data_IF_510387584649
#
_entry.id   IF_510387584649
#
_cell.length_a   1.000
_cell.length_b   1.000
_cell.length_c   1.000
_cell.angle_alpha   90.00
_cell.angle_beta   90.00
_cell.angle_gamma   90.00
#
_symmetry.space_group_name_H-M   'P 1'
#
loop_
_entity.id
_entity.type
_entity.pdbx_description
1 polymer ?
#
# COMPACT_ATOMS: atom_id res chain seq x y z
N UNK A 1 26.56 -4.96 -23.78
CA UNK A 1 26.64 -4.69 -22.25
C UNK A 1 26.73 -3.02 -22.61
N UNK A 2 27.98 -2.50 -22.81
CA UNK A 2 28.23 -0.98 -22.76
C UNK A 2 26.42 -0.55 -22.47
N UNK A 3 25.88 -0.45 -23.66
CA UNK A 3 24.35 0.17 -23.92
C UNK A 3 23.31 -0.34 -22.98
N UNK A 4 23.08 -1.44 -22.45
CA UNK A 4 22.37 -1.90 -21.43
C UNK A 4 23.02 -1.58 -20.21
N UNK A 5 24.22 -1.26 -19.81
CA UNK A 5 25.00 -0.66 -18.56
C UNK A 5 24.32 0.74 -18.63
N UNK A 6 24.22 1.54 -19.71
CA UNK A 6 24.01 3.24 -19.84
C UNK A 6 22.49 3.26 -19.75
N UNK A 7 21.40 2.89 -20.48
CA UNK A 7 20.13 2.22 -19.83
C UNK A 7 19.94 2.14 -18.28
N UNK A 8 20.62 1.38 -18.13
CA UNK A 8 20.24 1.03 -16.41
C UNK A 8 20.91 2.22 -15.80
N UNK A 9 21.95 2.74 -16.03
CA UNK A 9 22.42 4.02 -15.30
C UNK A 9 21.20 5.02 -15.48
N UNK A 10 20.96 5.27 -16.35
CA UNK A 10 19.78 6.44 -16.81
C UNK A 10 18.61 6.19 -15.94
N UNK A 11 18.19 4.98 -15.87
CA UNK A 11 16.84 4.26 -14.54
C UNK A 11 17.06 4.76 -13.36
N UNK A 12 17.71 4.65 -12.91
CA UNK A 12 18.07 4.95 -11.34
C UNK A 12 18.81 6.22 -10.94
N UNK A 13 18.43 6.50 -9.80
CA UNK A 13 19.25 7.69 -9.20
C UNK A 13 20.79 7.94 -8.67
N UNK A 14 20.94 6.68 -8.44
CA UNK A 14 22.19 6.34 -7.85
C UNK A 14 22.92 5.19 -8.69
N UNK A 15 23.49 4.88 -9.57
CA UNK A 15 24.48 4.04 -9.88
C UNK A 15 25.75 3.28 -9.01
N UNK A 16 25.47 1.79 -8.50
CA UNK A 16 26.66 0.85 -7.42
C UNK A 16 26.76 -0.07 -8.51
N UNK A 17 28.25 -0.67 -8.46
CA UNK A 17 28.40 -1.97 -8.91
C UNK A 17 27.53 -2.84 -8.50
N UNK A 18 27.07 -3.12 -7.38
CA UNK A 18 26.37 -3.99 -6.80
C UNK A 18 24.87 -3.94 -8.01
N UNK A 19 24.28 -2.93 -7.79
CA UNK A 19 22.75 -2.44 -8.22
C UNK A 19 23.12 -2.37 -9.88
N UNK A 20 24.29 -2.59 -10.80
CA UNK A 20 23.95 -2.47 -11.79
C UNK A 20 24.30 -4.15 -12.38
N UNK A 21 25.28 -4.83 -11.64
CA UNK A 21 25.24 -5.99 -11.90
C UNK A 21 23.71 -6.89 -11.70
N UNK A 22 23.11 -6.33 -10.91
CA UNK A 22 21.60 -6.63 -10.68
C UNK A 22 20.80 -6.49 -11.81
N UNK A 23 21.16 -4.70 -12.51
CA UNK A 23 19.75 -4.28 -13.66
C UNK A 23 20.01 -4.57 -15.08
N UNK A 24 21.67 -5.16 -15.37
CA UNK A 24 22.17 -5.90 -16.67
C UNK A 24 21.88 -7.32 -16.66
N UNK A 25 22.26 -8.44 -14.86
CA UNK A 25 22.23 -9.64 -14.93
C UNK A 25 23.65 -10.01 -15.16
N UNK A 26 24.62 -9.32 -14.74
CA UNK A 26 25.83 -9.84 -15.17
C UNK A 26 27.11 -10.05 -14.29
N UNK A 27 27.77 -10.95 -13.65
CA UNK A 27 28.65 -10.98 -12.73
C UNK A 27 30.00 -9.92 -12.18
N UNK A 28 30.72 -9.67 -13.47
CA UNK A 28 31.95 -9.42 -14.04
C UNK A 28 31.34 -8.03 -14.37
N UNK A 29 31.41 -6.53 -13.38
CA UNK A 29 30.54 -5.40 -13.71
C UNK A 29 31.77 -4.40 -13.46
N UNK A 30 32.89 -4.55 -13.21
CA UNK A 30 33.90 -3.68 -12.88
C UNK A 30 33.90 -2.82 -13.86
N UNK A 31 34.70 -3.33 -14.71
CA UNK A 31 34.80 -2.53 -16.53
C UNK A 31 33.51 -2.19 -17.23
N UNK A 32 32.61 -2.46 -17.05
CA UNK A 32 30.93 -1.62 -17.20
C UNK A 32 30.96 -0.26 -16.61
N UNK A 33 31.28 -0.60 -15.05
CA UNK A 33 31.21 0.58 -14.11
C UNK A 33 32.54 1.86 -14.06
N UNK A 34 33.60 1.31 -14.18
CA UNK A 34 34.29 1.92 -15.24
C UNK A 34 34.68 2.47 -16.26
N UNK A 35 34.38 2.10 -17.13
CA UNK A 35 33.95 2.35 -18.64
C UNK A 35 32.38 3.68 -18.33
N UNK A 36 31.46 3.49 -17.68
CA UNK A 36 30.40 4.81 -17.15
C UNK A 36 30.82 5.76 -16.62
N UNK A 37 31.90 5.53 -15.25
CA UNK A 37 32.40 6.63 -14.86
C UNK A 37 33.30 7.57 -15.86
N UNK A 38 34.04 6.95 -16.93
CA UNK A 38 34.72 7.32 -17.96
C UNK A 38 33.69 8.38 -19.22
N UNK A 39 32.53 8.26 -18.90
CA UNK A 39 31.66 9.15 -19.94
C UNK A 39 31.48 10.25 -19.53
N UNK A 40 32.04 11.69 -20.46
CA UNK A 40 31.55 13.06 -20.36
C UNK A 40 30.55 13.12 -19.78
N UNK A 41 29.62 12.70 -19.38
CA UNK A 41 28.34 13.19 -18.90
C UNK A 41 27.39 12.13 -17.88
N UNK A 42 28.91 11.21 -16.59
CA UNK A 42 28.34 10.69 -16.20
C UNK A 42 29.12 11.41 -15.28
N UNK A 43 28.55 12.13 -13.71
CA UNK A 43 28.86 12.38 -12.78
C UNK A 43 29.03 11.15 -11.84
N UNK A 44 30.29 11.19 -10.65
CA UNK A 44 30.62 10.67 -9.65
C UNK A 44 30.29 11.19 -8.53
N UNK A 45 29.56 10.51 -7.57
CA UNK A 45 28.89 11.25 -6.43
C UNK A 45 30.03 10.10 -5.23
N UNK A 46 29.59 10.98 -3.74
CA UNK A 46 29.96 9.88 -3.05
C UNK A 46 28.87 8.90 -2.53
N UNK A 47 28.05 8.73 -3.40
CA UNK A 47 26.99 7.60 -3.21
C UNK A 47 26.48 7.10 -4.49
N UNK A 48 27.35 7.06 -5.33
CA UNK A 48 27.26 6.15 -6.69
C UNK A 48 27.73 7.10 -8.36
N UNK A 49 27.33 6.66 -8.96
CA UNK A 49 27.61 7.29 -10.69
C UNK A 49 26.18 7.47 -11.08
N UNK A 50 26.04 8.71 -12.02
CA UNK A 50 24.67 9.56 -12.21
C UNK A 50 24.90 10.15 -13.57
N UNK A 51 23.97 10.09 -15.12
CA UNK A 51 24.07 11.04 -15.69
C UNK A 51 23.92 12.12 -15.52
N UNK A 52 23.86 13.52 -16.23
CA UNK A 52 23.95 14.67 -16.34
C UNK A 52 22.06 14.64 -16.32
N UNK A 53 21.17 15.04 -16.03
CA UNK A 53 19.69 15.05 -16.04
C UNK A 53 19.06 15.24 -17.90
N UNK A 54 19.87 16.12 -18.33
CA UNK A 54 19.48 15.67 -19.99
C UNK A 54 19.82 14.63 -20.59
N UNK A 55 21.22 14.48 -20.16
CA UNK A 55 21.53 13.02 -21.26
C UNK A 55 20.34 11.67 -20.52
N UNK A 56 19.89 11.78 -19.38
CA UNK A 56 19.41 10.74 -18.71
C UNK A 56 17.89 10.62 -19.33
N UNK A 57 17.29 12.28 -19.09
CA UNK A 57 16.13 12.33 -20.08
C UNK A 57 15.72 11.93 -21.68
N UNK A 58 17.37 12.35 -21.81
CA UNK A 58 16.98 11.66 -23.76
C UNK A 58 17.05 10.08 -23.35
N UNK A 59 17.82 9.42 -22.93
CA UNK A 59 18.17 8.26 -22.60
C UNK A 59 17.06 7.10 -21.93
N UNK A 60 16.72 7.73 -21.36
CA UNK A 60 14.80 7.34 -20.74
C UNK A 60 13.94 7.34 -22.02
N UNK A 61 13.68 8.57 -22.51
CA UNK A 61 13.00 8.68 -23.71
C UNK A 61 13.29 7.95 -25.07
N UNK A 62 14.97 7.52 -25.27
CA UNK A 62 14.84 6.93 -26.42
C UNK A 62 14.59 5.41 -26.09
N UNK A 63 14.94 4.97 -24.76
CA UNK A 63 14.53 3.49 -24.36
C UNK A 63 13.44 3.24 -24.69
N UNK A 64 12.80 4.12 -24.05
CA UNK A 64 10.93 3.89 -24.12
C UNK A 64 9.91 3.46 -25.14
N UNK A 65 10.69 4.67 -26.28
CA UNK A 65 9.91 4.09 -27.37
C UNK A 65 10.67 2.78 -28.01
N UNK A 66 12.22 2.77 -28.24
CA UNK A 66 12.60 1.85 -28.82
C UNK A 66 12.61 0.44 -28.51
N UNK A 67 12.45 -0.03 -26.72
CA UNK A 67 12.64 -1.04 -26.48
C UNK A 67 11.55 -0.96 -25.02
N UNK A 68 10.23 -0.75 -24.98
CA UNK A 68 9.81 -0.76 -23.92
C UNK A 68 9.52 -2.47 -23.20
N UNK A 69 10.03 -3.23 -23.68
CA UNK A 69 9.83 -4.44 -23.10
C UNK A 69 10.98 -4.76 -21.89
N UNK A 70 12.59 -3.85 -22.39
CA UNK A 70 13.15 -3.87 -21.82
C UNK A 70 13.41 -2.35 -20.70
N UNK A 71 12.93 -1.14 -21.03
CA UNK A 71 12.30 -0.71 -20.35
C UNK A 71 11.34 -1.27 -18.81
N UNK A 72 10.40 -1.71 -19.20
CA UNK A 72 9.82 -2.49 -17.90
C UNK A 72 10.46 -3.49 -17.11
N UNK A 73 11.56 -4.44 -17.73
CA UNK A 73 12.63 -5.60 -16.89
C UNK A 73 13.75 -4.57 -16.56
N UNK A 74 13.67 -3.55 -16.54
CA UNK A 74 14.74 -2.89 -16.02
C UNK A 74 14.13 -2.07 -14.71
N UNK A 75 13.10 -1.54 -14.88
CA UNK A 75 12.02 -0.98 -13.31
C UNK A 75 11.96 -2.51 -12.51
N UNK A 76 11.57 -3.44 -13.22
CA UNK A 76 11.44 -4.75 -12.57
C UNK A 76 12.55 -5.01 -11.36
N UNK A 77 13.72 -5.23 -12.22
CA UNK A 77 15.02 -5.30 -11.80
C UNK A 77 15.01 -4.37 -10.58
N UNK A 78 15.40 -3.44 -10.61
CA UNK A 78 15.94 -2.52 -9.87
C UNK A 78 14.77 -2.01 -8.62
N UNK A 79 13.58 -2.27 -9.06
CA UNK A 79 12.43 -2.27 -7.61
C UNK A 79 12.82 -3.58 -6.96
N UNK A 80 13.12 -5.04 -7.59
CA UNK A 80 13.55 -6.33 -7.18
C UNK A 80 15.13 -6.20 -5.98
N UNK A 81 15.87 -5.65 -6.61
CA UNK A 81 16.86 -4.96 -5.67
C UNK A 81 16.69 -3.89 -4.49
N UNK A 82 15.62 -2.39 -4.64
CA UNK A 82 15.24 -2.07 -3.55
C UNK A 82 14.63 -2.48 -2.61
N UNK A 83 13.29 -3.27 -3.22
CA UNK A 83 12.88 -4.03 -2.24
C UNK A 83 13.31 -5.50 -1.13
N UNK A 84 14.48 -5.87 -1.47
CA UNK A 84 15.26 -6.49 -0.78
C UNK A 84 15.73 -5.38 0.28
N UNK A 85 17.04 -5.08 -0.44
CA UNK A 85 17.14 -3.96 0.46
C UNK A 85 16.36 -3.11 1.68
N UNK A 86 15.09 -2.67 1.61
CA UNK A 86 14.80 -2.23 2.54
C UNK A 86 13.70 -3.12 3.20
N UNK A 87 13.59 -4.43 3.08
CA UNK A 87 13.65 -5.66 4.03
C UNK A 87 14.87 -5.92 5.14
N UNK A 88 16.31 -5.73 4.30
CA UNK A 88 17.92 -5.47 5.59
C UNK A 88 18.32 -4.45 6.08
N UNK A 89 17.27 -3.11 6.08
CA UNK A 89 17.98 -2.06 6.01
C UNK A 89 17.07 -1.10 7.40
N UNK A 90 17.57 -0.73 8.41
CA UNK A 90 16.68 0.31 8.93
C UNK A 90 16.85 1.86 9.58
N UNK A 91 16.13 2.55 9.80
CA UNK A 91 16.31 3.79 9.70
C UNK A 91 16.93 4.74 8.82
N UNK A 92 17.78 5.37 8.98
CA UNK A 92 19.03 6.65 7.65
C UNK A 92 19.19 5.62 6.78
N UNK A 93 19.82 4.54 6.42
CA UNK A 93 19.83 3.78 5.49
C UNK A 93 18.75 3.01 5.07
N UNK A 94 17.70 3.04 5.46
CA UNK A 94 16.34 2.50 4.75
C UNK A 94 15.75 4.16 4.07
N UNK A 95 15.71 4.67 4.77
CA UNK A 95 15.47 6.03 4.09
C UNK A 95 15.60 6.24 2.71
N UNK A 96 17.22 6.22 2.76
CA UNK A 96 17.98 6.46 1.11
C UNK A 96 17.86 5.54 -0.04
N UNK A 97 17.83 4.25 0.36
CA UNK A 97 16.75 3.17 -0.23
C UNK A 97 15.52 3.77 -0.55
N UNK A 98 14.91 4.05 0.09
CA UNK A 98 13.41 4.49 -0.38
C UNK A 98 13.21 5.87 -1.11
N UNK A 99 14.10 6.29 -0.73
CA UNK A 99 14.20 7.84 -1.78
C UNK A 99 14.45 7.41 -3.29
N UNK A 100 15.33 6.36 -3.46
CA UNK A 100 15.71 5.76 -4.71
C UNK A 100 14.84 4.72 -5.34
N UNK A 101 13.88 4.55 -4.40
CA UNK A 101 12.94 3.32 -4.80
C UNK A 101 11.95 4.23 -5.39
N UNK A 102 11.14 5.64 -4.58
CA UNK A 102 10.17 6.63 -5.31
C UNK A 102 10.95 7.45 -6.31
N UNK A 103 12.52 7.31 -6.65
CA UNK A 103 12.84 8.09 -7.75
C UNK A 103 12.59 7.20 -8.99
N UNK A 104 11.70 6.17 -8.97
CA UNK A 104 11.34 5.06 -10.46
C UNK A 104 10.36 5.79 -10.58
N UNK A 105 9.34 6.02 -9.75
CA UNK A 105 8.12 6.84 -10.39
C UNK A 105 8.22 8.06 -10.91
N UNK A 106 9.66 8.64 -11.21
CA UNK A 106 9.67 10.40 -10.97
C UNK A 106 9.56 10.74 -12.44
N UNK A 107 9.24 9.88 -13.57
CA UNK A 107 8.88 10.25 -14.78
C UNK A 107 6.97 10.32 -15.15
N UNK A 108 6.38 9.76 -14.30
CA UNK A 108 4.85 9.78 -14.07
C UNK A 108 4.51 11.19 -13.64
N UNK A 109 3.85 11.38 -14.80
CA UNK A 109 2.83 13.00 -14.91
C UNK A 109 2.52 13.29 -13.30
N UNK A 110 1.69 12.35 -13.06
CA UNK A 110 1.00 12.34 -11.79
C UNK A 110 1.85 12.71 -9.87
N UNK A 111 3.75 11.87 -10.81
CA UNK A 111 4.44 12.45 -9.64
C UNK A 111 5.38 13.15 -9.47
N UNK A 112 5.70 13.65 -11.43
CA UNK A 112 7.14 14.31 -11.41
C UNK A 112 6.60 16.32 -10.59
N UNK A 113 5.58 16.67 -10.76
CA UNK A 113 5.59 18.07 -10.43
C UNK A 113 5.32 18.42 -9.04
N UNK A 114 5.69 16.98 -8.03
CA UNK A 114 5.71 16.83 -6.73
C UNK A 114 6.61 16.74 -6.41
N UNK A 115 7.79 16.05 -6.81
CA UNK A 115 8.91 15.46 -6.02
C UNK A 115 10.45 16.73 -6.79
N UNK A 116 11.00 16.65 -6.19
CA UNK A 116 12.37 17.45 -5.97
C UNK A 116 13.88 16.20 -5.57
N UNK A 117 14.68 16.30 -6.68
CA UNK A 117 15.64 15.09 -6.52
C UNK A 117 16.91 15.25 -6.15
N UNK A 118 17.39 16.45 -5.39
CA UNK A 118 18.47 17.32 -5.30
C UNK A 118 18.62 16.55 -4.12
N UNK A 119 19.81 16.27 -3.82
CA UNK A 119 20.42 16.40 -2.42
C UNK A 119 20.86 17.35 -2.39
N UNK A 120 19.59 17.90 -1.22
CA UNK A 120 19.73 19.12 -0.25
C UNK A 120 20.73 18.90 0.75
N UNK A 121 21.63 19.00 1.19
CA UNK A 121 22.25 18.77 2.75
C UNK A 121 21.43 18.83 3.59
N UNK A 122 20.31 18.55 3.47
CA UNK A 122 18.86 18.36 4.60
C UNK A 122 19.52 16.92 5.20
N UNK A 123 19.68 16.55 6.87
CA UNK A 123 19.43 15.58 7.79
C UNK A 123 17.80 15.68 8.00
N UNK A 124 17.69 14.40 8.04
CA UNK A 124 16.36 13.56 9.04
C UNK A 124 17.39 13.68 10.40
N UNK A 125 15.93 13.95 11.48
CA UNK A 125 16.61 13.87 12.92
C UNK A 125 15.56 13.96 13.70
N UNK A 126 15.50 13.48 15.08
CA UNK A 126 14.88 13.31 16.00
C UNK A 126 14.69 14.95 16.77
N UNK A 127 13.41 14.91 17.50
CA UNK A 127 12.84 16.64 18.39
C UNK A 127 14.15 16.61 19.94
N UNK A 128 14.50 17.51 19.70
CA UNK A 128 15.35 17.81 20.55
C UNK A 128 14.95 18.94 21.70
N UNK A 129 14.84 19.14 22.80
CA UNK A 129 14.20 20.54 23.46
C UNK A 129 14.57 21.63 23.27
N UNK A 130 15.50 22.50 22.47
CA UNK A 130 15.76 23.67 22.03
C UNK A 130 14.65 23.96 20.74
N UNK A 131 14.60 22.52 19.98
CA UNK A 131 14.56 22.67 18.80
C UNK A 131 12.39 23.22 19.11
N UNK A 132 11.73 22.82 20.06
CA UNK A 132 10.22 22.98 20.25
C UNK A 132 9.95 24.39 20.04
N UNK A 133 10.87 25.57 20.45
CA UNK A 133 10.33 26.95 20.13
C UNK A 133 10.46 27.32 18.78
N UNK A 134 11.41 26.58 17.98
CA UNK A 134 11.28 26.73 16.44
C UNK A 134 10.12 26.29 15.64
N UNK A 135 10.09 24.86 15.83
CA UNK A 135 9.03 24.91 15.51
C UNK A 135 7.51 25.29 15.94
N UNK A 136 7.31 25.43 17.23
CA UNK A 136 6.07 26.45 17.20
C UNK A 136 5.78 27.67 16.83
N UNK A 137 7.39 28.86 16.53
CA UNK A 137 7.21 29.45 15.75
C UNK A 137 7.04 29.43 14.09
N UNK A 138 7.58 28.32 13.44
CA UNK A 138 6.96 28.21 12.27
C UNK A 138 5.71 27.57 12.13
N UNK A 139 5.29 27.12 12.91
CA UNK A 139 3.51 26.66 12.96
C UNK A 139 2.72 27.88 12.88
N UNK A 140 3.25 29.23 13.95
CA UNK A 140 3.05 30.26 14.49
C UNK A 140 2.93 31.13 12.82
N UNK A 141 3.90 31.07 11.97
CA UNK A 141 4.40 31.93 10.51
C UNK A 141 3.19 31.15 9.28
N UNK A 142 2.95 29.94 9.40
CA UNK A 142 2.33 29.41 8.71
C UNK A 142 1.02 29.49 8.18
N UNK A 143 0.07 29.06 9.78
CA UNK A 143 -0.83 28.34 10.07
C UNK A 143 -1.41 29.59 11.18
N UNK A 144 -0.96 30.08 11.83
CA UNK A 144 -1.32 31.29 13.16
C UNK A 144 -1.28 30.77 14.41
N UNK A 145 -1.41 31.29 15.20
CA UNK A 145 -1.30 30.92 16.86
C UNK A 145 -2.27 30.35 16.95
N UNK A 146 -2.94 29.99 16.50
CA UNK A 146 -4.18 29.06 17.19
C UNK A 146 -3.34 27.52 16.49
N UNK A 147 -3.27 27.05 15.61
CA UNK A 147 -2.75 26.05 15.10
C UNK A 147 -0.97 25.90 16.41
N UNK A 148 -0.48 26.78 16.36
CA UNK A 148 0.58 26.81 17.39
C UNK A 148 0.34 26.39 18.42
N UNK A 149 -0.42 26.76 19.43
CA UNK A 149 -1.15 26.03 20.18
C UNK A 149 -1.26 24.96 20.31
N UNK A 150 -1.74 24.46 19.09
CA UNK A 150 -2.37 23.08 18.79
C UNK A 150 -1.00 22.20 18.42
N UNK A 151 -0.13 22.81 18.16
CA UNK A 151 1.68 22.23 18.14
C UNK A 151 2.17 22.17 19.30
N UNK A 152 2.19 23.11 20.02
CA UNK A 152 2.82 23.09 21.51
C UNK A 152 2.04 22.22 22.50
N UNK A 153 0.96 21.91 21.93
CA UNK A 153 0.42 20.82 23.11
C UNK A 153 0.38 19.30 22.42
N UNK A 154 0.64 18.86 21.30
CA UNK A 154 1.15 17.68 20.48
C UNK A 154 2.71 17.47 20.73
N UNK A 155 3.11 18.81 20.79
CA UNK A 155 4.85 18.02 20.69
C UNK A 155 5.03 17.78 22.62
N UNK A 156 4.11 18.33 23.20
CA UNK A 156 4.43 18.34 24.60
C UNK A 156 3.64 16.65 24.77
N UNK A 157 2.38 16.04 24.26
CA UNK A 157 2.01 14.93 24.72
C UNK A 157 2.74 13.59 23.75
N UNK A 158 2.78 13.95 22.37
CA UNK A 158 3.85 13.00 21.62
C UNK A 158 5.09 13.36 20.87
N UNK A 159 5.69 13.73 22.03
CA UNK A 159 7.30 14.08 20.93
C UNK A 159 7.54 13.30 20.07
N UNK A 160 7.67 11.99 20.37
CA UNK A 160 7.95 10.87 19.11
C UNK A 160 7.21 11.04 18.42
N UNK A 161 6.46 11.45 17.94
CA UNK A 161 5.47 11.59 16.67
C UNK A 161 5.93 12.37 15.74
N UNK A 162 7.18 13.25 16.20
CA UNK A 162 8.05 14.50 15.17
C UNK A 162 9.43 14.11 15.07
N UNK A 163 9.24 14.35 13.80
CA UNK A 163 10.21 14.57 12.88
C UNK A 163 11.30 15.48 12.35
N UNK A 164 12.29 16.29 12.10
CA UNK A 164 12.84 17.20 12.02
C UNK A 164 13.72 17.18 11.03
N UNK A 165 14.09 18.06 10.16
CA UNK A 165 14.73 18.29 8.49
C UNK A 165 15.75 19.31 8.92
N UNK A 166 16.78 19.18 8.87
CA UNK A 166 18.05 19.95 9.20
C UNK A 166 19.00 20.59 7.85
N UNK A 167 18.80 21.61 8.11
CA UNK A 167 19.83 22.31 7.24
C UNK A 167 21.30 22.07 7.25
N UNK A 168 22.35 22.48 6.93
CA UNK A 168 23.66 22.42 6.76
C UNK A 168 24.31 23.17 7.81
N UNK A 169 23.76 24.13 8.85
CA UNK A 169 23.20 24.78 10.15
C UNK A 169 23.32 24.18 10.93
N UNK A 170 22.54 22.75 10.94
CA UNK A 170 22.10 21.99 11.75
C UNK A 170 20.69 22.45 12.36
N UNK A 171 20.12 24.00 11.55
CA UNK A 171 18.65 24.49 12.22
C UNK A 171 17.84 23.75 11.52
N UNK A 172 16.60 23.60 12.60
CA UNK A 172 15.12 23.17 11.71
C UNK A 172 14.96 24.32 10.39
N UNK A 173 14.80 23.34 9.54
CA UNK A 173 13.98 23.71 7.76
C UNK A 173 12.92 22.96 7.45
N UNK A 174 12.47 22.23 8.24
CA UNK A 174 10.68 21.61 8.30
C UNK A 174 10.56 20.54 9.32
N UNK A 175 9.81 19.75 9.40
CA UNK A 175 9.41 19.39 10.12
C UNK A 175 8.60 18.54 9.74
N UNK A 176 7.86 17.09 10.45
CA UNK A 176 6.31 16.67 10.25
C UNK A 176 5.86 15.63 11.56
N UNK A 177 4.92 16.23 12.30
CA UNK A 177 4.59 15.75 13.67
C UNK A 177 3.20 14.37 12.93
N UNK A 178 3.15 13.45 13.62
CA UNK A 178 2.60 12.41 13.50
C UNK A 178 1.90 12.16 15.06
N UNK A 179 0.51 12.50 14.64
CA UNK A 179 -0.45 11.91 15.77
C UNK A 179 -0.95 10.30 15.97
N UNK A 180 -0.42 9.80 17.22
CA UNK A 180 -1.11 8.43 16.93
C UNK A 180 -2.60 8.49 18.06
N UNK A 181 -3.68 8.38 16.85
CA UNK A 181 -4.95 8.88 17.80
C UNK A 181 -5.45 7.99 18.37
N UNK A 182 -5.01 6.83 18.31
CA UNK A 182 -5.07 5.56 19.18
C UNK A 182 -4.82 5.52 20.57
N UNK A 183 -3.37 6.51 20.62
CA UNK A 183 -2.91 6.41 22.26
C UNK A 183 -3.43 7.82 22.78
N UNK A 184 -4.10 8.75 21.87
CA UNK A 184 -4.34 10.24 22.37
C UNK A 184 -5.83 9.96 23.71
N UNK A 185 -5.47 10.71 24.17
CA UNK A 185 -6.48 10.36 25.33
C UNK A 185 -7.99 11.65 24.66
N UNK A 186 -8.92 10.98 25.65
CA UNK A 186 -10.13 11.64 24.86
C UNK A 186 -9.92 13.27 24.34
N UNK A 187 -9.91 13.58 25.74
CA UNK A 187 -9.57 15.24 25.58
C UNK A 187 -8.36 15.69 24.66
N UNK A 188 -7.40 14.78 24.56
CA UNK A 188 -6.31 15.52 23.83
C UNK A 188 -6.95 15.38 22.40
N UNK A 189 -7.59 14.47 22.05
CA UNK A 189 -8.52 14.67 20.41
C UNK A 189 -9.19 15.80 20.61
N UNK A 190 -10.03 15.58 21.96
CA UNK A 190 -11.24 16.54 21.89
C UNK A 190 -10.89 18.03 21.39
N UNK A 191 -9.53 18.56 21.83
CA UNK A 191 -8.78 19.55 22.01
C UNK A 191 -8.49 20.32 20.82
N UNK A 192 -8.00 19.36 19.67
CA UNK A 192 -7.95 19.33 18.49
C UNK A 192 -8.47 19.04 17.50
N UNK A 193 -9.29 20.11 16.56
CA UNK A 193 -10.34 19.74 15.49
C UNK A 193 -9.75 18.83 14.20
N UNK A 194 -8.62 19.02 14.14
CA UNK A 194 -8.31 17.48 13.32
C UNK A 194 -8.41 16.02 13.97
N UNK A 195 -7.72 15.98 14.83
CA UNK A 195 -7.92 14.31 15.94
C UNK A 195 -9.07 13.90 15.97
N UNK A 196 -10.06 15.57 16.52
CA UNK A 196 -11.36 15.40 16.81
C UNK A 196 -12.11 15.00 15.33
N UNK A 197 -12.25 15.43 14.11
CA UNK A 197 -12.58 15.26 12.35
C UNK A 197 -12.46 13.50 12.20
N UNK A 198 -11.38 13.69 12.68
CA UNK A 198 -10.25 12.33 12.16
C UNK A 198 -11.12 10.78 13.03
N UNK A 199 -11.05 11.27 14.16
CA UNK A 199 -11.47 10.35 15.23
C UNK A 199 -13.39 10.09 15.01
N UNK A 200 -13.33 11.32 14.65
CA UNK A 200 -15.39 10.68 14.17
C UNK A 200 -15.39 10.23 13.38
N UNK A 201 -14.76 10.25 12.48
CA UNK A 201 -14.72 9.18 10.56
C UNK A 201 -14.25 7.92 11.13
N UNK A 202 -13.09 7.85 12.13
CA UNK A 202 -12.89 6.49 12.35
C UNK A 202 -14.44 5.53 12.78
N UNK A 203 -14.90 6.48 14.07
CA UNK A 203 -15.87 6.03 14.46
C UNK A 203 -16.83 5.53 14.00
N UNK A 204 -17.41 6.46 12.86
CA UNK A 204 -18.34 6.06 12.17
C UNK A 204 -18.33 4.61 10.80
N UNK A 205 -17.13 5.02 10.13
CA UNK A 205 -17.03 4.41 9.01
C UNK A 205 -15.98 3.25 8.64
N UNK A 206 -15.11 3.00 9.69
CA UNK A 206 -13.77 2.64 10.01
C UNK A 206 -13.38 2.56 11.33
N UNK A 207 -14.08 1.57 12.43
CA UNK A 207 -13.53 1.57 13.60
C UNK A 207 -12.66 0.88 13.55
N UNK A 208 -11.92 1.08 14.94
CA UNK A 208 -10.70 0.56 14.99
C UNK A 208 -10.74 -0.71 15.85
N UNK A 209 -10.43 -2.07 15.28
CA UNK A 209 -10.39 -3.11 15.77
C UNK A 209 -9.17 -3.25 17.34
N UNK A 210 -9.18 -4.16 18.05
CA UNK A 210 -8.71 -4.56 19.15
C UNK A 210 -7.20 -5.16 18.89
N UNK A 211 -6.18 -3.99 19.08
CA UNK A 211 -4.53 -3.94 18.13
C UNK A 211 -4.36 -3.07 17.33
N UNK A 212 -5.69 -2.62 16.17
CA UNK A 212 -5.41 -1.86 15.22
C UNK A 212 -5.43 0.00 16.09
N UNK A 213 -4.78 0.72 15.02
CA UNK A 213 -3.94 1.83 15.60
C UNK A 213 -4.41 3.02 14.39
N UNK A 214 -4.54 4.19 14.38
CA UNK A 214 -4.99 4.95 13.38
C UNK A 214 -3.92 6.10 13.24
N UNK A 215 -3.16 7.01 12.92
CA UNK A 215 -2.67 8.08 12.79
C UNK A 215 -2.93 9.10 12.03
N UNK A 216 -2.53 10.27 12.18
CA UNK A 216 -3.17 11.61 12.01
C UNK A 216 -1.43 12.38 11.23
N UNK A 217 -1.34 12.93 10.22
CA UNK A 217 0.28 13.63 9.90
C UNK A 217 -0.30 15.05 10.07
N UNK A 218 -0.31 15.77 11.39
CA UNK A 218 -1.05 16.53 12.01
C UNK A 218 -0.80 18.13 11.41
N UNK A 219 1.01 17.97 11.40
CA UNK A 219 1.77 19.37 10.72
C UNK A 219 2.52 18.45 9.91
N UNK A 220 3.18 19.28 8.88
CA UNK A 220 3.77 19.01 7.89
C UNK A 220 4.15 20.34 7.14
N UNK A 221 5.25 20.72 7.02
CA UNK A 221 5.83 22.13 6.63
C UNK A 221 7.33 21.95 6.30
N UNK A 222 7.49 23.04 5.35
CA UNK A 222 8.94 23.41 5.37
C UNK A 222 8.75 24.66 5.77
N UNK A 223 9.94 25.37 7.01
CA UNK A 223 10.26 26.39 6.93
C UNK A 223 10.35 27.46 6.33
N UNK A 224 10.40 27.57 4.87
CA UNK A 224 10.13 28.53 4.13
C UNK A 224 9.10 28.68 3.14
N UNK A 225 8.91 27.48 2.77
CA UNK A 225 7.84 27.18 1.36
C UNK A 225 6.43 26.72 2.15
N UNK A 226 6.09 26.57 3.47
CA UNK A 226 5.12 25.73 4.08
C UNK A 226 4.79 24.29 2.99
N UNK A 227 3.68 23.96 2.80
CA UNK A 227 3.16 22.90 1.96
C UNK A 227 3.31 23.19 0.57
N UNK A 228 3.98 24.03 0.08
CA UNK A 228 4.61 23.89 -1.06
C UNK A 228 5.92 22.86 -2.08
N UNK A 229 5.28 22.32 -3.00
CA UNK A 229 6.81 21.92 -3.59
C UNK A 229 8.49 22.08 -2.78
N UNK A 230 8.49 21.15 -2.49
CA UNK A 230 10.35 21.95 -2.12
C UNK A 230 11.02 20.51 -1.76
N UNK A 231 12.37 20.24 -2.05
CA UNK A 231 13.21 18.90 -1.01
C UNK A 231 12.54 18.55 0.04
N UNK A 232 12.04 19.62 1.19
CA UNK A 232 11.24 18.60 2.26
C UNK A 232 10.27 18.09 2.18
N UNK A 233 9.49 18.59 1.29
CA UNK A 233 7.88 17.66 0.94
C UNK A 233 8.26 16.12 0.31
N UNK A 234 9.54 16.32 0.02
CA UNK A 234 9.84 15.02 -0.84
C UNK A 234 10.53 13.72 0.34
N UNK A 235 10.58 14.77 1.30
CA UNK A 235 11.66 14.14 2.36
C UNK A 235 10.11 13.86 3.45
N UNK A 236 9.33 14.67 3.41
CA UNK A 236 8.37 14.35 4.28
C UNK A 236 7.19 12.86 3.70
N UNK A 237 7.06 13.05 2.32
CA UNK A 237 6.43 11.33 1.57
C UNK A 237 7.04 10.14 1.91
N UNK A 238 8.52 10.73 2.02
CA UNK A 238 9.70 9.80 2.05
C UNK A 238 9.27 9.05 3.67
N UNK A 239 9.69 9.62 4.28
CA UNK A 239 9.28 9.57 5.62
C UNK A 239 8.07 9.05 6.20
N UNK A 240 6.99 9.50 5.59
CA UNK A 240 5.68 9.09 5.43
C UNK A 240 5.19 7.83 5.06
N UNK A 241 6.19 6.99 3.81
CA UNK A 241 6.08 6.08 3.46
C UNK A 241 7.00 5.14 4.74
N UNK A 242 7.66 5.24 5.26
CA UNK A 242 8.58 4.65 6.44
C UNK A 242 7.52 4.56 7.54
N UNK A 243 7.09 5.80 8.12
CA UNK A 243 6.59 5.64 9.02
C UNK A 243 5.19 4.10 8.91
N UNK A 244 4.78 3.72 8.09
CA UNK A 244 3.57 3.01 7.79
C UNK A 244 4.35 1.55 7.93
N UNK A 245 5.57 1.68 7.13
CA UNK A 245 6.70 0.07 7.17
C UNK A 245 6.44 -0.17 8.47
N UNK A 246 6.83 1.13 8.96
CA UNK A 246 7.59 0.74 10.92
C UNK A 246 6.42 0.70 11.86
N UNK A 247 4.81 0.91 11.76
CA UNK A 247 3.83 0.92 12.51
C UNK A 247 2.78 -0.60 12.66
N UNK A 248 3.58 -1.35 13.55
CA UNK A 248 2.72 -2.44 13.21
C UNK A 248 1.25 -2.08 13.56
N UNK A 249 0.30 -2.78 13.58
CA UNK A 249 -1.10 -2.50 13.00
C UNK A 249 -1.84 -1.68 12.90
N UNK A 250 -0.77 -0.47 11.83
CA UNK A 250 -1.45 0.60 11.28
C UNK A 250 -2.79 0.16 10.56
N UNK A 251 -3.80 0.17 10.90
CA UNK A 251 -5.25 0.71 9.81
C UNK A 251 -5.44 1.47 9.45
N UNK A 252 -5.41 2.61 9.53
CA UNK A 252 -6.19 4.12 8.70
C UNK A 252 -4.66 4.93 9.16
N UNK A 253 -4.47 6.24 7.87
CA UNK A 253 -3.74 7.08 8.04
C UNK A 253 -4.54 8.02 7.35
N UNK A 254 -4.26 9.74 7.94
CA UNK A 254 -5.16 10.40 8.02
C UNK A 254 -3.97 11.28 7.36
N UNK A 255 -4.15 12.37 6.54
CA UNK A 255 -3.42 13.77 5.65
C UNK A 255 -4.02 14.55 5.50
N UNK A 256 -3.46 15.63 6.40
CA UNK A 256 -4.33 17.19 6.55
C UNK A 256 -3.86 17.58 4.83
N UNK A 257 -4.35 18.63 4.37
CA UNK A 257 -3.78 19.51 3.62
C UNK A 257 -4.63 20.87 3.30
N UNK A 258 -3.35 21.75 3.48
CA UNK A 258 -3.92 23.52 3.15
C UNK A 258 -4.46 23.98 2.00
N UNK A 259 -3.86 22.74 0.60
CA UNK A 259 -4.51 23.26 -0.90
C UNK A 259 -4.21 21.54 -0.78
N UNK A 260 -6.08 21.45 -0.40
CA UNK A 260 -6.24 19.97 -0.91
C UNK A 260 -6.03 19.62 -2.76
N UNK A 261 -6.80 20.70 -3.69
CA UNK A 261 -7.27 20.47 -5.01
C UNK A 261 -5.82 20.36 -5.41
N UNK A 262 -4.80 20.93 -5.16
CA UNK A 262 -3.54 21.04 -5.48
C UNK A 262 -2.72 19.02 -5.27
N UNK A 263 -2.78 19.29 -4.52
CA UNK A 263 -2.08 17.70 -3.92
C UNK A 263 -3.12 16.45 -4.55
N UNK A 264 -4.36 16.76 -5.61
CA UNK A 264 -4.95 15.85 -5.50
C UNK A 264 -4.44 14.90 -6.74
N UNK A 265 -3.80 15.07 -7.15
CA UNK A 265 -2.99 13.97 -8.39
C UNK A 265 -2.14 13.42 -8.04
N UNK A 266 -1.22 13.78 -6.95
CA UNK A 266 0.09 12.69 -6.14
C UNK A 266 -0.72 11.79 -5.04
N UNK A 267 -1.97 12.45 -4.60
CA UNK A 267 -2.86 11.41 -3.50
C UNK A 267 -3.44 10.13 -4.02
N UNK A 268 -4.30 10.69 -5.01
CA UNK A 268 -4.85 9.93 -6.26
C UNK A 268 -3.67 8.79 -6.84
N UNK A 269 -2.51 8.77 -6.82
CA UNK A 269 -1.59 8.16 -7.52
C UNK A 269 -1.29 7.33 -6.62
N UNK A 270 -1.13 7.94 -5.20
CA UNK A 270 -0.54 6.99 -4.15
C UNK A 270 -1.66 6.31 -3.28
N UNK A 271 -3.33 6.02 -4.08
CA UNK A 271 -3.82 5.78 -3.35
C UNK A 271 -4.55 5.91 -1.90
N UNK A 272 -4.33 7.55 -2.03
CA UNK A 272 -4.83 8.00 -0.89
C UNK A 272 -6.34 9.02 -1.29
N UNK A 273 -7.63 8.77 -0.52
CA UNK A 273 -8.97 9.02 -0.95
C UNK A 273 -8.75 10.37 -0.17
N UNK A 274 -9.75 11.06 -0.77
CA UNK A 274 -10.40 12.36 -0.40
C UNK A 274 -11.17 11.91 0.83
N UNK A 275 -11.25 12.38 1.68
CA UNK A 275 -12.07 12.36 3.50
C UNK A 275 -12.80 13.66 3.83
N UNK A 276 -13.80 14.19 2.81
CA UNK A 276 -14.50 15.28 3.26
C UNK A 276 -15.24 15.40 4.58
N UNK A 277 -15.41 14.42 4.63
CA UNK A 277 -16.25 14.41 6.53
C UNK A 277 -15.15 14.69 6.92
N UNK A 278 -14.00 14.26 6.69
CA UNK A 278 -13.01 14.39 8.52
C UNK A 278 -12.07 15.86 8.15
N UNK A 279 -12.63 17.05 7.23
CA UNK A 279 -11.82 17.89 7.19
C UNK A 279 -12.48 19.34 8.05
N UNK A 280 -11.62 19.74 8.31
CA UNK A 280 -11.37 20.44 9.93
C UNK A 280 -10.88 22.15 9.54
N UNK A 281 -10.96 22.99 10.77
CA UNK A 281 -10.91 23.76 10.86
C UNK A 281 -9.95 24.67 11.66
N UNK A 282 -9.45 25.31 11.99
CA UNK A 282 -8.38 26.07 12.55
C UNK A 282 -8.29 27.50 12.52
N UNK A 283 -8.58 28.77 13.19
CA UNK A 283 -8.65 29.50 12.73
C UNK A 283 -9.39 30.13 12.03
N UNK A 284 -8.94 31.03 10.93
CA UNK A 284 -9.21 30.76 9.44
C UNK A 284 -8.93 30.24 8.08
N UNK A 285 -8.31 29.07 8.53
CA UNK A 285 -8.49 28.24 8.16
C UNK A 285 -8.51 26.88 7.34
N UNK A 286 -9.41 26.28 6.53
CA UNK A 286 -9.79 24.93 5.99
C UNK A 286 -8.95 23.91 5.77
N UNK A 287 -9.07 22.66 5.80
CA UNK A 287 -8.18 21.86 5.71
C UNK A 287 -8.78 20.47 5.13
N UNK A 288 -8.05 20.50 4.01
CA UNK A 288 -8.59 19.09 3.21
C UNK A 288 -7.97 18.03 3.67
N UNK A 289 -8.63 17.09 3.98
CA UNK A 289 -8.26 15.49 4.68
C UNK A 289 -8.22 14.89 3.39
N UNK A 290 -7.05 14.08 3.47
CA UNK A 290 -6.78 12.37 2.91
C UNK A 290 -6.31 11.35 3.49
N UNK A 291 -6.69 10.43 3.23
CA UNK A 291 -6.76 9.33 3.96
C UNK A 291 -6.59 7.84 3.38
N UNK A 292 -6.29 6.33 4.24
CA UNK A 292 -5.94 5.40 3.83
C UNK A 292 -6.06 4.35 4.65
N UNK A 293 -7.01 3.36 4.20
CA UNK A 293 -7.50 2.29 5.35
C UNK A 293 -6.44 0.85 4.95
N UNK A 294 -5.53 0.66 5.58
CA UNK A 294 -4.55 -0.17 5.55
C UNK A 294 -4.94 -1.49 5.72
N UNK A 295 -6.20 -1.76 5.86
CA UNK A 295 -6.73 -2.86 5.84
C UNK A 295 -7.41 -3.54 4.76
N UNK A 296 -7.81 -2.43 3.38
CA UNK A 296 -8.14 -2.53 2.16
C UNK A 296 -7.60 -2.64 1.46
N UNK A 297 -5.92 -2.11 1.34
CA UNK A 297 -5.02 -1.96 0.88
C UNK A 297 -4.03 -2.02 1.74
N UNK A 298 -3.58 -3.36 1.94
CA UNK A 298 -2.55 -3.64 2.74
C UNK A 298 -0.96 -2.92 2.20
N UNK A 299 0.12 -2.76 3.04
CA UNK A 299 1.21 -2.30 2.34
C UNK A 299 1.81 -2.84 1.33
N UNK A 300 1.88 -3.87 1.33
CA UNK A 300 2.51 -4.95 0.54
C UNK A 300 1.89 -4.68 -1.20
N UNK A 301 0.33 -4.79 -0.95
CA UNK A 301 -0.79 -4.65 -1.91
C UNK A 301 -0.65 -3.30 -2.74
N UNK A 302 -0.52 -1.83 -1.27
CA UNK A 302 0.09 -1.02 -1.89
C UNK A 302 1.32 -0.77 -2.67
N UNK A 303 2.25 -1.32 -2.55
CA UNK A 303 3.44 -1.30 -2.74
C UNK A 303 3.11 -1.90 -4.46
N UNK A 304 3.00 -2.70 -4.73
CA UNK A 304 2.79 -3.53 -5.91
C UNK A 304 1.60 -2.86 -6.62
N UNK A 305 0.65 -2.08 -6.39
CA UNK A 305 -0.22 -0.77 -6.86
C UNK A 305 0.47 0.31 -7.88
N UNK A 306 1.82 0.40 -6.70
CA UNK A 306 2.41 1.87 -7.23
C UNK A 306 3.25 1.10 -8.60
N UNK A 307 3.96 0.45 -8.11
CA UNK A 307 4.76 -0.60 -9.31
C UNK A 307 4.12 -0.49 -10.34
N UNK A 308 2.75 -1.03 -10.42
CA UNK A 308 2.06 -1.26 -11.90
C UNK A 308 1.73 0.43 -12.36
N UNK A 309 1.56 1.29 -11.43
CA UNK A 309 1.34 2.50 -12.24
C UNK A 309 2.54 3.47 -12.68
N UNK A 310 3.62 3.14 -11.82
CA UNK A 310 5.23 3.75 -12.19
C UNK A 310 5.23 3.61 -13.76
N UNK A 311 5.01 2.39 -14.49
CA UNK A 311 5.23 1.60 -15.99
C UNK A 311 3.55 2.32 -16.66
N UNK A 312 2.51 2.32 -16.27
CA UNK A 312 1.09 2.11 -16.87
C UNK A 312 1.28 4.09 -17.80
N UNK A 313 1.39 5.12 -16.55
CA UNK A 313 1.28 6.50 -17.54
C UNK A 313 3.01 6.50 -18.76
N UNK A 314 3.57 5.73 -18.27
CA UNK A 314 4.64 5.72 -19.64
C UNK A 314 4.00 5.29 -20.99
N UNK A 315 2.42 4.11 -21.03
CA UNK A 315 2.09 4.06 -22.54
C UNK A 315 1.60 4.98 -23.19
N UNK A 316 1.61 5.94 -22.55
CA UNK A 316 0.42 7.16 -23.21
C UNK A 316 0.89 8.09 -24.37
N UNK A 317 2.00 7.44 -24.76
CA UNK A 317 2.53 8.34 -25.96
C UNK A 317 2.30 7.70 -27.06
N UNK A 318 1.36 7.89 -27.37
CA UNK A 318 1.30 6.48 -28.87
C UNK A 318 -0.41 7.52 -29.69
N UNK A 319 0.63 7.84 -31.31
CA UNK A 319 0.45 9.31 -31.84
C UNK A 319 -1.43 9.39 -31.81
N UNK A 320 -2.33 9.73 -31.82
CA UNK A 320 -3.90 10.19 -32.15
C UNK A 320 -4.08 9.39 -33.40
N UNK A 321 -5.10 8.52 -33.28
CA UNK A 321 -5.87 8.14 -34.42
C UNK A 321 -6.58 6.34 -33.85
N UNK A 322 -7.10 6.06 -33.02
CA UNK A 322 -8.23 5.52 -32.97
C UNK A 322 -8.39 5.08 -31.51
N UNK A 323 -9.72 6.11 -31.02
CA UNK A 323 -10.02 5.74 -29.23
C UNK A 323 -11.16 5.06 -29.90
N UNK A 324 -10.95 3.82 -29.24
CA UNK A 324 -12.39 2.74 -28.98
C UNK A 324 -11.72 1.34 -28.37
N UNK A 325 -10.51 1.07 -28.36
CA UNK A 325 -9.91 0.31 -28.05
C UNK A 325 -9.29 -0.21 -26.78
N UNK A 326 -9.19 0.17 -25.99
CA UNK A 326 -8.01 0.60 -24.65
C UNK A 326 -9.04 0.37 -23.15
N UNK A 327 -9.97 1.43 -23.22
CA UNK A 327 -10.94 1.06 -22.40
C UNK A 327 -11.91 -0.53 -21.74
N UNK A 328 -11.63 -1.03 -22.87
CA UNK A 328 -11.78 -2.17 -22.84
C UNK A 328 -10.93 -3.77 -21.94
N UNK A 329 -9.67 -3.12 -22.71
CA UNK A 329 -8.10 -3.59 -22.35
C UNK A 329 -7.75 -3.40 -20.18
N UNK A 330 -8.23 -2.16 -19.78
CA UNK A 330 -8.07 -1.98 -18.58
C UNK A 330 -9.08 -2.98 -17.96
N UNK A 331 -9.88 -3.01 -18.02
CA UNK A 331 -11.01 -3.58 -17.71
C UNK A 331 -11.12 -5.40 -17.43
N UNK A 332 -9.96 -6.15 -18.25
CA UNK A 332 -9.68 -7.82 -18.19
C UNK A 332 -8.35 -8.28 -17.73
N UNK A 333 -7.99 -7.34 -17.30
CA UNK A 333 -6.43 -8.04 -16.42
C UNK A 333 -6.22 -7.21 -14.55
N UNK A 334 -7.23 -7.03 -13.96
CA UNK A 334 -7.22 -6.74 -13.25
C UNK A 334 -8.34 -7.93 -12.45
N UNK A 335 -7.73 -8.83 -12.12
CA UNK A 335 -8.27 -10.09 -10.77
C UNK A 335 -7.37 -9.08 -9.81
N UNK A 336 -8.46 -8.21 -9.13
CA UNK A 336 -8.75 -7.85 -7.88
C UNK A 336 -8.40 -9.36 -6.70
N UNK A 337 -7.83 -9.32 -6.27
CA UNK A 337 -7.71 -9.98 -4.58
C UNK A 337 -9.35 -9.22 -4.09
N UNK A 338 -10.37 -9.87 -4.19
CA UNK A 338 -11.90 -9.32 -3.88
C UNK A 338 -11.54 -9.59 -2.49
N UNK A 339 -11.30 -8.96 -1.67
CA UNK A 339 -11.81 -8.81 -0.04
C UNK A 339 -13.35 -8.47 -0.12
N UNK A 340 -13.91 -10.12 -0.08
CA UNK A 340 -15.52 -9.78 0.09
C UNK A 340 -15.87 -9.54 1.69
N UNK A 341 -16.61 -8.58 1.46
CA UNK A 341 -17.38 -8.20 2.44
C UNK A 341 -17.87 -9.51 3.19
N UNK A 342 -18.29 -9.57 4.53
CA UNK A 342 -18.78 -10.79 5.33
C UNK A 342 -20.00 -11.55 4.68
N UNK A 343 -20.98 -10.65 4.42
CA UNK A 343 -22.19 -11.13 3.64
C UNK A 343 -21.82 -11.61 2.44
N UNK A 344 -21.07 -11.13 1.86
CA UNK A 344 -20.84 -11.54 0.02
C UNK A 344 -19.47 -13.02 0.52
N UNK A 345 -18.51 -13.01 1.17
CA UNK A 345 -17.97 -14.18 1.61
C UNK A 345 -19.00 -15.24 2.04
N UNK A 346 -19.61 -15.35 2.67
CA UNK A 346 -21.39 -16.02 3.16
C UNK A 346 -21.96 -16.57 1.89
N UNK A 347 -22.15 -15.87 0.84
CA UNK A 347 -22.34 -16.33 -0.23
C UNK A 347 -21.91 -16.91 -0.87
N UNK A 348 -20.98 -16.65 -1.58
CA UNK A 348 -19.61 -17.06 -1.83
C UNK A 348 -19.07 -18.77 -1.47
N UNK A 349 -19.00 -18.83 -0.24
CA UNK A 349 -19.24 -20.28 0.41
C UNK A 349 -20.50 -21.01 0.53
N UNK A 350 -21.54 -20.39 0.41
CA UNK A 350 -22.38 -20.76 -0.01
C UNK A 350 -22.45 -21.33 -1.83
N UNK A 351 -22.19 -20.52 -1.90
CA UNK A 351 -22.28 -20.91 -3.57
C UNK A 351 -21.21 -21.90 -4.27
N UNK A 352 -20.13 -22.18 -3.26
CA UNK A 352 -19.15 -23.43 -3.43
C UNK A 352 -19.80 -24.78 -2.67
N UNK A 353 -20.37 -24.83 -1.94
CA UNK A 353 -21.40 -25.81 -1.27
C UNK A 353 -22.27 -26.15 -2.36
N UNK A 354 -23.28 -25.33 -3.07
CA UNK A 354 -24.27 -25.90 -3.95
C UNK A 354 -23.57 -26.15 -5.69
N UNK A 355 -22.37 -25.96 -5.57
CA UNK A 355 -21.69 -26.32 -6.88
C UNK A 355 -20.55 -27.43 -6.66
N UNK A 356 -20.44 -27.81 -5.63
CA UNK A 356 -19.35 -28.58 -5.40
C UNK A 356 -18.58 -29.40 -5.95
N UNK A 357 -19.40 -30.33 -6.73
CA UNK A 357 -19.10 -31.26 -7.56
C UNK A 357 -18.89 -30.94 -9.06
N UNK A 358 -18.94 -29.68 -9.44
CA UNK A 358 -18.97 -28.59 -10.31
C UNK A 358 -17.99 -27.84 -10.64
N UNK A 359 -16.68 -28.33 -11.26
CA UNK A 359 -15.61 -27.53 -11.40
C UNK A 359 -15.51 -26.25 -11.83
N UNK A 360 -15.92 -26.50 -13.16
CA UNK A 360 -16.35 -25.77 -14.32
C UNK A 360 -17.14 -24.33 -13.52
N UNK A 361 -18.39 -24.50 -12.90
CA UNK A 361 -19.04 -23.56 -12.36
C UNK A 361 -18.15 -22.62 -11.29
N UNK A 362 -17.43 -23.12 -10.27
CA UNK A 362 -16.61 -22.48 -9.67
C UNK A 362 -15.66 -21.63 -10.27
N UNK A 363 -15.10 -21.87 -11.02
CA UNK A 363 -14.41 -21.14 -11.84
C UNK A 363 -14.40 -19.56 -11.87
N UNK A 364 -15.24 -18.85 -11.98
CA UNK A 364 -15.99 -17.31 -11.83
C UNK A 364 -16.14 -17.31 -10.03
N UNK A 365 -16.24 -18.13 -9.08
CA UNK A 365 -16.30 -17.93 -7.57
C UNK A 365 -15.23 -16.92 -7.14
N UNK A 366 -16.10 -16.06 -6.48
CA UNK A 366 -14.92 -14.65 -6.10
C UNK A 366 -14.13 -15.14 -4.72
N UNK A 367 -13.95 -16.56 -3.84
CA UNK A 367 -13.04 -17.00 -3.43
C UNK A 367 -11.60 -17.46 -3.83
N UNK A 368 -11.84 -17.64 -5.57
CA UNK A 368 -10.38 -18.01 -6.23
C UNK A 368 -9.61 -17.13 -5.53
N UNK A 369 -10.14 -15.82 -5.26
CA UNK A 369 -9.11 -15.07 -5.26
C UNK A 369 -8.95 -14.33 -3.51
N UNK A 370 -9.50 -15.07 -2.65
CA UNK A 370 -9.17 -14.59 -1.66
C UNK A 370 -7.81 -15.32 -0.72
N UNK A 371 -7.40 -14.74 0.23
CA UNK A 371 -6.19 -15.07 1.44
C UNK A 371 -6.38 -16.93 1.01
N UNK A 372 -7.42 -17.20 1.55
CA UNK A 372 -7.04 -18.92 1.67
C UNK A 372 -6.90 -19.57 0.55
N UNK A 373 -7.93 -19.21 -0.32
CA UNK A 373 -6.84 -19.97 -1.73
C UNK A 373 -5.61 -19.62 -2.69
N UNK A 374 -5.11 -18.44 -2.42
CA UNK A 374 -4.01 -17.97 -2.69
C UNK A 374 -2.64 -18.51 -1.74
N UNK A 375 -3.11 -18.43 -0.47
CA UNK A 375 -1.98 -18.96 0.34
C UNK A 375 -2.05 -20.74 -0.10
N UNK A 376 -2.44 -21.43 -0.79
CA UNK A 376 -2.36 -22.68 -0.71
C UNK A 376 -2.00 -23.46 -1.95
N UNK A 377 -1.97 -22.14 -2.79
CA UNK A 377 -1.24 -22.45 -4.67
C UNK A 377 0.20 -22.01 -4.86
N UNK A 378 0.70 -22.53 -5.50
CA UNK A 378 2.00 -22.07 -5.74
C UNK A 378 1.96 -21.12 -7.07
N UNK A 379 2.45 -19.43 -6.56
CA UNK A 379 2.39 -18.82 -7.97
C UNK A 379 3.25 -19.23 -8.97
N UNK A 380 2.76 -18.86 -10.65
CA UNK A 380 1.53 -19.18 -10.92
C UNK A 380 1.18 -20.27 -11.19
N UNK A 381 -0.44 -20.28 -9.74
CA UNK A 381 -1.31 -21.24 -10.41
C UNK A 381 -2.12 -21.48 -11.47
N UNK A 382 -2.54 -22.45 -12.05
CA UNK A 382 -3.67 -22.48 -12.92
C UNK A 382 -4.55 -22.45 -12.36
N UNK A 383 -5.93 -21.95 -12.91
CA UNK A 383 -7.05 -22.11 -12.57
C UNK A 383 -7.66 -23.33 -11.75
N UNK A 384 -7.56 -24.39 -12.54
CA UNK A 384 -7.44 -25.51 -12.38
C UNK A 384 -7.42 -25.86 -10.77
N UNK A 385 -6.23 -25.79 -10.48
CA UNK A 385 -5.48 -25.65 -9.31
C UNK A 385 -5.65 -25.13 -8.38
N UNK A 386 -6.33 -23.86 -8.66
CA UNK A 386 -7.06 -22.61 -7.49
C UNK A 386 -8.28 -23.36 -7.10
N UNK A 387 -9.48 -23.64 -8.04
CA UNK A 387 -11.03 -24.71 -7.90
C UNK A 387 -10.47 -25.62 -7.13
N UNK A 388 -8.91 -26.43 -7.00
CA UNK A 388 -9.12 -27.54 -6.55
C UNK A 388 -8.59 -27.38 -5.03
N UNK A 389 -7.76 -26.46 -4.76
CA UNK A 389 -7.17 -25.63 -3.49
C UNK A 389 -8.59 -25.15 -3.29
N UNK A 390 -9.57 -24.66 -3.80
CA UNK A 390 -10.91 -23.89 -3.03
C UNK A 390 -11.68 -25.52 -2.35
N UNK A 391 -11.97 -26.28 -3.31
CA UNK A 391 -12.64 -27.63 -2.77
C UNK A 391 -12.30 -28.32 -2.11
N UNK A 392 -10.58 -28.33 -1.94
CA UNK A 392 -10.23 -29.11 -0.28
C UNK A 392 -10.48 -28.01 0.47
N UNK A 393 -10.12 -26.95 0.87
CA UNK A 393 -10.73 -25.84 1.76
C UNK A 393 -12.29 -26.05 2.65
N UNK A 394 -13.23 -25.76 1.50
CA UNK A 394 -14.30 -25.93 2.55
C UNK A 394 -15.01 -27.29 2.60
N UNK A 395 -14.17 -28.74 2.31
CA UNK A 395 -14.31 -29.80 2.72
C UNK A 395 -13.51 -30.18 3.74
N UNK A 396 -12.17 -29.64 4.07
CA UNK A 396 -11.41 -29.61 5.23
C UNK A 396 -12.20 -29.07 6.49
N UNK A 397 -12.89 -27.84 6.40
CA UNK A 397 -13.61 -26.88 7.30
C UNK A 397 -14.79 -27.81 7.49
N UNK A 398 -15.56 -28.54 6.44
CA UNK A 398 -16.71 -29.08 6.76
C UNK A 398 -16.28 -30.71 7.85
N UNK A 399 -15.26 -31.22 7.25
CA UNK A 399 -14.74 -32.54 7.98
C UNK A 399 -14.47 -31.88 9.77
N UNK A 400 -13.75 -30.66 9.72
CA UNK A 400 -13.53 -30.36 10.96
C UNK A 400 -14.32 -30.36 12.07
N UNK A 401 -15.70 -29.86 12.09
CA UNK A 401 -16.94 -30.23 12.58
C UNK A 401 -17.01 -31.79 13.06
N UNK A 402 -16.66 -32.97 12.97
CA UNK A 402 -16.37 -34.13 13.84
C UNK A 402 -15.81 -34.25 15.00
N UNK A 403 -14.77 -33.24 14.42
CA UNK A 403 -14.00 -32.40 16.52
C UNK A 403 -14.55 -33.03 17.55
N UNK A 404 -15.94 -32.32 17.13
CA UNK A 404 -17.35 -32.45 18.43
C UNK A 404 -18.09 -33.04 18.48
N UNK A 405 -18.99 -34.00 19.50
CA UNK A 405 -20.04 -35.01 19.14
C UNK A 405 -21.21 -34.12 18.46
N UNK A 406 -21.26 -32.73 19.36
CA UNK A 406 -22.01 -31.47 19.17
C UNK A 406 -22.09 -31.56 17.80
N UNK A 407 -21.37 -31.19 17.01
CA UNK A 407 -21.31 -30.94 15.75
C UNK A 407 -20.91 -31.81 14.28
N UNK A 408 -20.49 -32.86 15.01
CA UNK A 408 -20.80 -33.71 13.89
C UNK A 408 -22.10 -34.38 12.96
N UNK A 409 -22.83 -34.20 13.73
CA UNK A 409 -24.14 -34.01 13.04
C UNK A 409 -24.90 -32.93 12.21
N UNK A 410 -23.82 -31.64 11.81
CA UNK A 410 -23.73 -31.03 11.11
C UNK A 410 -23.15 -30.99 9.67
N UNK A 411 -22.08 -32.46 10.14
CA UNK A 411 -21.24 -32.56 9.09
C UNK A 411 -22.20 -33.57 8.40
N UNK A 412 -22.58 -34.32 8.85
CA UNK A 412 -23.25 -35.49 8.05
C UNK A 412 -24.65 -35.06 7.30
N UNK A 413 -25.21 -33.63 7.64
CA UNK A 413 -26.45 -33.16 7.31
C UNK A 413 -25.46 -32.48 5.74
N UNK A 414 -24.12 -31.65 5.71
CA UNK A 414 -23.40 -30.80 4.97
C UNK A 414 -22.93 -32.31 3.66
N UNK A 415 -22.56 -33.52 4.39
CA UNK A 415 -22.21 -34.04 3.73
C UNK A 415 -22.88 -35.32 2.45
N UNK A 416 -24.23 -35.42 3.28
CA UNK A 416 -25.65 -36.03 2.46
C UNK A 416 -26.31 -34.53 1.35
N UNK A 417 -25.78 -33.42 1.86
CA UNK A 417 -26.32 -32.30 1.20
C UNK A 417 -25.80 -32.01 -0.47
N UNK A 418 -23.82 -32.37 -0.01
CA UNK A 418 -23.10 -31.07 -0.85
C UNK A 418 -21.78 -31.77 -1.52
N UNK A 419 -21.25 -32.64 -0.17
CA UNK A 419 -20.05 -33.63 -0.40
C UNK A 419 -20.18 -34.64 -0.85
N UNK A 420 -21.03 -35.29 -1.13
CA UNK A 420 -21.29 -36.54 -1.63
C UNK A 420 -23.22 -36.61 -1.76
N UNK A 421 -23.91 -36.36 -2.46
CA UNK A 421 -25.09 -35.60 -2.22
C UNK A 421 -26.37 -36.80 -2.70
N UNK A 422 -27.51 -37.11 -1.70
CA UNK A 422 -28.36 -38.19 -2.23
C UNK A 422 -29.13 -37.08 -3.22
N UNK A 423 -30.14 -37.86 -3.89
CA UNK A 423 -30.58 -37.72 -5.45
C UNK A 423 -31.85 -36.53 -5.01
N UNK A 424 -32.19 -36.83 -3.13
CA UNK A 424 -32.60 -34.97 -3.21
C UNK A 424 -31.95 -35.08 -1.42
N UNK A 425 -32.59 -33.67 -1.11
CA UNK A 425 -32.44 -33.56 0.32
C UNK A 425 -33.73 -34.20 1.25
N UNK A 426 -34.88 -34.68 1.00
CA UNK A 426 -35.68 -35.65 1.74
C UNK A 426 -34.89 -37.27 2.06
N UNK A 427 -34.34 -37.45 0.86
CA UNK A 427 -33.72 -38.69 0.84
C UNK A 427 -32.23 -39.06 1.76
N UNK A 428 -31.61 -37.97 1.69
CA UNK A 428 -30.80 -37.35 2.83
C UNK A 428 -30.77 -37.67 3.83
N UNK A 429 -32.28 -36.95 4.70
CA UNK A 429 -32.96 -37.34 5.79
C UNK A 429 -33.26 -38.78 6.32
N UNK A 430 -33.76 -39.02 5.18
CA UNK A 430 -33.72 -40.77 5.16
C UNK A 430 -32.81 -41.82 5.49
N UNK A 431 -31.52 -41.51 4.63
CA UNK A 431 -30.18 -41.71 4.86
C UNK A 431 -29.98 -41.82 6.19
N UNK A 432 -29.75 -40.78 7.09
CA UNK A 432 -29.29 -40.21 8.13
C UNK A 432 -30.25 -40.89 9.10
N UNK A 433 -31.98 -41.26 9.22
CA UNK A 433 -32.66 -41.69 10.14
C UNK A 433 -33.61 -40.28 10.86
N UNK A 434 -33.51 -38.91 10.25
CA UNK A 434 -33.92 -37.85 10.44
C UNK A 434 -35.27 -37.64 10.29
N UNK A 435 -36.22 -36.79 10.85
CA UNK A 435 -37.19 -35.68 10.18
C UNK A 435 -36.80 -34.75 9.35
N UNK A 436 -37.23 -35.00 8.13
CA UNK A 436 -36.68 -33.75 7.28
C UNK A 436 -36.55 -32.42 7.56
N UNK A 437 -37.42 -32.02 8.77
CA UNK A 437 -37.30 -30.69 8.88
C UNK A 437 -36.21 -30.51 10.26
N UNK A 438 -35.82 -31.40 10.50
CA UNK A 438 -34.58 -32.00 11.65
C UNK A 438 -33.15 -32.04 10.89
N UNK A 439 -33.50 -32.58 9.62
CA UNK A 439 -32.21 -32.43 8.20
C UNK A 439 -31.93 -30.63 8.23
N UNK A 440 -33.12 -30.33 7.54
CA UNK A 440 -32.91 -28.58 7.42
C UNK A 440 -32.33 -27.93 8.44
N UNK A 441 -32.86 -28.43 9.65
CA UNK A 441 -31.98 -27.40 10.97
C UNK A 441 -30.72 -27.30 11.12
N UNK A 442 -30.74 -28.90 10.79
CA UNK A 442 -28.76 -29.43 10.89
C UNK A 442 -28.17 -28.98 9.41
N UNK A 443 -28.64 -29.06 8.38
CA UNK A 443 -27.82 -28.30 7.54
C UNK A 443 -27.73 -26.84 7.54
N UNK A 444 -28.49 -26.44 7.64
CA UNK A 444 -28.55 -24.53 8.10
C UNK A 444 -27.01 -24.33 8.90
N UNK A 445 -27.63 -24.85 10.34
CA UNK A 445 -26.28 -25.12 11.11
C UNK A 445 -24.96 -25.38 10.66
N UNK A 446 -24.94 -26.47 9.62
CA UNK A 446 -23.73 -26.48 9.49
C UNK A 446 -23.50 -25.73 8.74
N UNK A 447 -23.84 -25.43 7.53
CA UNK A 447 -23.32 -24.28 6.29
C UNK A 447 -22.81 -23.14 7.62
N UNK A 448 -23.67 -22.42 8.37
CA UNK A 448 -23.11 -21.17 9.49
C UNK A 448 -21.78 -21.79 9.89
N UNK A 449 -21.79 -22.66 10.58
CA UNK A 449 -20.52 -23.31 10.87
C UNK A 449 -19.17 -23.49 10.26
N UNK A 450 -19.27 -23.85 8.88
CA UNK A 450 -18.11 -23.89 8.03
C UNK A 450 -18.54 -22.13 7.27
N UNK A 451 -18.84 -22.02 7.23
CA UNK A 451 -18.69 -20.25 6.76
C UNK A 451 -17.98 -19.53 7.76
N UNK A 452 -18.25 -19.36 9.38
CA UNK A 452 -17.58 -18.80 10.49
C UNK A 452 -16.82 -19.27 10.34
N UNK A 453 -16.04 -20.22 10.61
CA UNK A 453 -15.05 -21.10 10.38
C UNK A 453 -14.04 -20.52 9.27
N UNK A 454 -14.54 -20.55 8.17
CA UNK A 454 -13.63 -20.56 6.62
C UNK A 454 -13.29 -18.63 6.86
N UNK A 455 -14.39 -18.15 7.49
CA UNK A 455 -14.35 -16.55 8.07
C UNK A 455 -13.44 -16.55 8.90
N UNK A 456 -12.94 -16.90 10.01
CA UNK A 456 -12.86 -16.76 11.18
C UNK A 456 -10.86 -17.47 10.58
N UNK A 457 -10.79 -17.59 9.75
CA UNK A 457 -9.51 -18.32 9.18
C UNK A 457 -8.98 -17.30 7.94
N UNK A 458 -9.76 -16.78 7.43
CA UNK A 458 -9.89 -15.54 6.48
C UNK A 458 -9.59 -14.13 6.87
N UNK A 459 -9.85 -13.81 8.09
CA UNK A 459 -9.41 -12.83 8.82
C UNK A 459 -8.68 -12.64 9.54
N UNK A 460 -8.04 -13.76 10.18
CA UNK A 460 -6.58 -14.38 11.19
C UNK A 460 -5.54 -14.02 10.10
#
# INVERSE_FOLDING_TARGET
MHHQALEACALVRLTTEALLAQMVDAPDIHELFQWLRNLSFIESGRLGLFPHDLAREVLITDLRWRNPDWYAKLHDRARAYYTTRLEQTQGYQQQHILFDYTFLHRDNSAVRPYFTWQDGSLRTDTLREPDRAALIQMVTQHEGKASAQLAAHWLKQQPQGVLIFRDAEQQPAGFFLVVALHQASREDRDADPATQSAWRYLQEQAPLRPGEGATLLRFWMARDTYQSVSPIQSLIFINFMQHHRASAGLAFTFFPCAEPGFWAEIFAYADLARISKADFEVGDRLYGVYGHDWRVVPFGAWQALLAQREIAASAEIMPIGTTTSYASAISSINEPLVVLSQPDFVEAVRAVLRNFSRPNILQGNSLLQSRLVTNRVKSPASQTEQVAALQALVREAAESLQSSPREAKYYRALYHAYLHPAPTQERAAERLDLPFSTFRRHLKAGIMAVTSNLWDQEIS
#
